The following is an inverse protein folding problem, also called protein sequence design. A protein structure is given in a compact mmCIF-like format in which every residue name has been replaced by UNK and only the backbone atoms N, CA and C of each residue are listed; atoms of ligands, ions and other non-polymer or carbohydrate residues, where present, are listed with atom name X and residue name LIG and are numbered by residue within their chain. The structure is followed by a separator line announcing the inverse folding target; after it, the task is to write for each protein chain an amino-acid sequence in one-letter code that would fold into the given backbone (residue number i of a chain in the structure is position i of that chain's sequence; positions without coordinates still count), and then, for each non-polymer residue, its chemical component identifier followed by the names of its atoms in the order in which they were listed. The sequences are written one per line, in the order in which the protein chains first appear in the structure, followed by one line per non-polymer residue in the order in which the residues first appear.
data_IF_762875630158
#
_entry.id   IF_762875630158
#
_cell.length_a   1.000
_cell.length_b   1.000
_cell.length_c   1.000
_cell.angle_alpha   90.00
_cell.angle_beta   90.00
_cell.angle_gamma   90.00
#
_symmetry.space_group_name_H-M   'P 1'
#
loop_
_entity.id
_entity.type
_entity.pdbx_description
1 polymer ?
#
# COMPACT_ATOMS: atom_id res chain seq x y z
N UNK A 1 21.19 -0.73 2.42
CA UNK A 1 20.81 -0.51 3.94
C UNK A 1 19.04 -0.19 3.32
N UNK A 2 19.44 1.46 2.84
CA UNK A 2 17.82 2.07 2.74
C UNK A 2 16.80 1.34 2.30
N UNK A 3 17.43 0.67 0.39
CA UNK A 3 16.06 -0.04 -0.66
C UNK A 3 16.06 -0.94 0.15
N UNK A 4 16.51 -2.00 1.23
CA UNK A 4 16.18 -2.84 2.04
C UNK A 4 14.65 -2.20 3.25
N UNK A 5 15.40 -1.16 3.95
CA UNK A 5 14.24 -0.64 4.14
C UNK A 5 13.09 -0.08 3.72
N UNK A 6 13.59 0.56 2.68
CA UNK A 6 11.91 0.96 2.21
C UNK A 6 11.32 -0.27 1.51
N UNK A 7 11.85 -1.67 1.14
CA UNK A 7 11.04 -2.46 0.96
C UNK A 7 10.13 -2.95 2.33
N UNK A 8 10.72 -2.65 3.46
CA UNK A 8 9.74 -3.31 4.50
C UNK A 8 8.96 -2.46 4.74
N UNK A 9 9.24 -1.39 4.51
CA UNK A 9 7.88 0.03 4.58
C UNK A 9 6.76 -0.21 3.63
N UNK A 10 7.08 -0.63 2.36
CA UNK A 10 6.14 -1.63 1.30
C UNK A 10 5.72 -2.06 1.68
N UNK A 11 6.10 -3.44 2.19
CA UNK A 11 4.92 -4.38 2.72
C UNK A 11 4.41 -4.24 4.16
N UNK A 12 4.85 -3.38 5.03
CA UNK A 12 3.95 -2.73 5.89
C UNK A 12 2.75 -2.24 5.30
N UNK A 13 2.55 -1.00 4.51
CA UNK A 13 1.43 -0.49 3.98
C UNK A 13 0.84 -1.24 3.37
N UNK A 14 1.22 -2.22 2.77
CA UNK A 14 0.33 -3.47 1.84
C UNK A 14 -0.44 -4.05 2.46
N UNK A 15 -0.04 -5.00 3.46
CA UNK A 15 -0.51 -5.50 4.49
C UNK A 15 -1.77 -4.80 5.44
N UNK A 16 -1.65 -3.76 5.99
CA UNK A 16 -1.99 -2.86 6.60
C UNK A 16 -3.37 -2.37 5.31
N UNK A 17 -2.81 -1.92 4.27
CA UNK A 17 -3.96 -1.54 3.19
C UNK A 17 -5.21 -2.74 3.00
N UNK A 18 -4.41 -4.22 2.93
CA UNK A 18 -5.69 -5.45 2.61
C UNK A 18 -5.94 -5.92 3.61
N UNK A 19 -5.27 -5.70 4.99
CA UNK A 19 -6.07 -5.42 6.57
C UNK A 19 -7.38 -4.75 6.44
N UNK A 20 -6.94 -3.52 6.19
CA UNK A 20 -8.42 -2.56 5.87
C UNK A 20 -9.66 -2.75 5.21
N UNK A 21 -8.62 -3.01 3.74
CA UNK A 21 -9.55 -3.24 2.81
C UNK A 21 -10.49 -4.98 3.27
N UNK A 22 -9.95 -6.13 3.99
CA UNK A 22 -10.87 -6.81 4.68
C UNK A 22 -11.85 -6.16 5.20
N UNK A 23 -11.55 -5.65 6.26
CA UNK A 23 -12.23 -4.84 7.47
C UNK A 23 -13.43 -4.27 7.19
N UNK A 24 -13.49 -3.17 5.95
CA UNK A 24 -14.28 -2.45 4.94
C UNK A 24 -15.37 -3.23 4.57
N UNK A 25 -15.01 -4.16 4.22
CA UNK A 25 -15.71 -5.44 2.99
C UNK A 25 -16.39 -6.07 4.32
N UNK A 26 -16.03 -6.63 5.26
CA UNK A 26 -16.89 -7.33 6.46
C UNK A 26 -17.90 -6.37 6.79
N UNK A 27 -17.01 -5.49 7.24
CA UNK A 27 -18.08 -4.17 8.01
C UNK A 27 -19.44 -3.60 6.88
N UNK A 28 -19.41 -3.50 5.77
CA UNK A 28 -19.76 -3.03 4.80
C UNK A 28 -21.01 -3.87 3.99
N UNK A 29 -20.75 -5.26 4.03
CA UNK A 29 -20.85 -5.62 2.91
C UNK A 29 -22.43 -6.16 2.96
N UNK A 30 -23.13 -5.49 3.90
CA UNK A 30 -24.52 -6.08 4.49
C UNK A 30 -25.26 -4.41 4.52
N UNK A 31 -24.61 -3.35 4.17
CA UNK A 31 -25.02 -2.35 4.03
C UNK A 31 -24.71 -1.46 2.98
N UNK A 32 -24.07 -1.43 2.37
CA UNK A 32 -23.63 -1.06 1.04
C UNK A 32 -23.87 -1.07 -0.03
N UNK A 33 -23.95 -0.71 -1.07
CA UNK A 33 -24.18 -1.26 -2.07
C UNK A 33 -22.74 -1.51 -2.87
N UNK A 34 -23.13 -2.52 -3.99
CA UNK A 34 -21.80 -3.10 -4.38
C UNK A 34 -20.85 -1.93 -4.95
N UNK A 35 -21.14 -0.90 -5.46
CA UNK A 35 -20.25 0.02 -5.72
C UNK A 35 -19.42 0.90 -4.80
N UNK A 36 -20.81 1.26 -4.29
CA UNK A 36 -20.32 2.04 -2.75
C UNK A 36 -19.37 1.31 -1.84
N UNK A 37 -19.06 -0.44 -1.91
CA UNK A 37 -18.47 -1.17 -1.30
C UNK A 37 -17.12 -0.98 -1.88
N UNK A 38 -16.95 -1.39 -3.46
CA UNK A 38 -15.79 -1.01 -3.90
C UNK A 38 -15.03 0.24 -3.77
N UNK A 39 -15.43 1.13 -4.14
CA UNK A 39 -14.84 2.59 -3.42
C UNK A 39 -14.37 2.90 -1.95
N UNK A 40 -15.28 2.24 -0.93
CA UNK A 40 -14.14 2.90 -0.15
C UNK A 40 -13.50 1.34 0.52
N UNK A 41 -13.73 0.35 0.04
CA UNK A 41 -12.33 -0.79 -0.14
C UNK A 41 -11.07 -0.70 -0.76
N UNK A 42 -11.51 0.07 -1.84
CA UNK A 42 -10.06 0.96 -2.47
C UNK A 42 -10.09 2.23 -1.17
N UNK A 43 -10.29 2.96 -1.15
CA UNK A 43 -9.80 4.13 -0.34
C UNK A 43 -9.29 3.44 0.59
N UNK A 44 -9.57 2.35 1.74
CA UNK A 44 -9.26 1.67 3.01
C UNK A 44 -7.84 1.11 2.39
N UNK A 45 -7.95 0.76 1.27
CA UNK A 45 -6.23 0.73 0.97
C UNK A 45 -5.44 1.75 0.57
N UNK A 46 -5.91 2.62 0.01
CA UNK A 46 -5.15 3.38 -0.83
C UNK A 46 -4.19 4.45 0.45
N UNK A 47 -4.97 4.47 1.77
CA UNK A 47 -4.66 5.13 2.56
C UNK A 47 -3.44 4.54 3.09
N UNK A 48 -3.01 3.87 3.85
CA UNK A 48 -2.53 3.28 4.49
C UNK A 48 -0.85 2.78 3.35
N UNK A 49 -1.46 2.50 1.70
CA UNK A 49 -0.11 2.50 1.13
C UNK A 49 0.38 3.47 0.46
N UNK A 50 -0.62 4.54 0.36
CA UNK A 50 -0.04 6.01 -0.44
C UNK A 50 0.89 6.49 1.04
N UNK A 51 0.66 6.85 2.10
CA UNK A 51 1.23 7.01 3.23
C UNK A 51 2.93 6.49 3.11
N UNK A 52 3.09 5.03 2.98
CA UNK A 52 4.05 4.36 2.95
C UNK A 52 4.72 4.58 2.38
N UNK A 53 4.49 4.75 0.98
CA UNK A 53 4.67 4.88 -0.54
C UNK A 53 5.51 5.79 -0.36
N UNK A 54 4.81 7.32 0.10
CA UNK A 54 5.23 8.40 0.12
C UNK A 54 6.04 8.72 1.47
N UNK A 55 6.45 7.72 2.19
CA UNK A 55 7.82 7.61 3.20
C UNK A 55 8.85 6.52 2.58
N UNK A 56 8.75 5.79 1.84
CA UNK A 56 9.70 5.35 0.68
C UNK A 56 10.25 6.03 -0.12
N UNK A 57 9.61 7.19 -0.97
CA UNK A 57 9.94 7.82 -1.56
C UNK A 57 10.63 8.81 -1.38
N UNK A 58 10.81 9.24 0.50
CA UNK A 58 11.44 10.26 0.66
C UNK A 58 12.54 9.67 1.39
N UNK A 59 12.79 8.20 1.76
CA UNK A 59 13.75 7.86 1.69
C UNK A 59 14.57 6.71 0.91
N UNK A 60 14.22 6.54 0.11
CA UNK A 60 14.59 5.25 -1.21
C UNK A 60 15.01 6.59 -2.22
N UNK A 61 14.66 7.75 -2.62
CA UNK A 61 14.21 8.38 -3.68
C UNK A 61 13.57 7.95 -4.86
N UNK A 62 13.06 6.52 -4.55
CA UNK A 62 12.73 5.80 -5.37
C UNK A 62 10.99 5.26 -5.03
N UNK A 63 10.34 5.29 -6.12
CA UNK A 63 9.04 5.46 -5.64
C UNK A 63 8.54 4.37 -6.71
N UNK A 64 8.46 3.43 -6.55
CA UNK A 64 7.63 1.93 -7.90
C UNK A 64 6.53 0.99 -6.73
N UNK A 65 5.33 0.98 -7.70
CA UNK A 65 4.87 -0.10 -7.40
C UNK A 65 5.33 -1.85 -7.04
N UNK A 66 6.60 -1.64 -7.78
CA UNK A 66 7.10 -2.96 -7.56
C UNK A 66 8.81 -2.64 -7.12
N UNK A 67 8.97 -1.99 -5.87
CA UNK A 67 10.03 -1.57 -5.51
C UNK A 67 11.32 -2.53 -5.71
N UNK A 68 11.12 -4.19 -6.00
CA UNK A 68 11.96 -5.34 -5.66
C UNK A 68 12.51 -5.01 -7.54
N UNK A 69 12.00 -4.32 -8.13
CA UNK A 69 12.44 -4.61 -9.71
C UNK A 69 13.58 -3.87 -9.71
N UNK A 70 13.70 -2.68 -9.04
CA UNK A 70 14.87 -1.39 -9.23
C UNK A 70 16.43 -2.54 -9.47
N UNK A 71 16.53 -2.24 -10.82
CA UNK A 71 17.93 -2.99 -11.02
C UNK A 71 19.03 -2.09 -10.32
N UNK A 72 19.97 -2.72 -9.62
CA UNK A 72 21.30 -2.02 -8.55
C UNK A 72 21.69 -2.15 -10.40
N UNK A 73 21.83 -0.92 -10.77
CA UNK A 73 23.17 -0.30 -11.55
C UNK A 73 24.10 -0.42 -11.01
N UNK A 74 24.71 -1.01 -10.93
CA UNK A 74 26.15 -1.60 -10.72
C UNK A 74 26.91 -0.20 -11.05
N UNK A 75 27.74 0.41 -9.98
CA UNK A 75 28.66 1.49 -10.03
C UNK A 75 30.22 0.65 -10.54
#
# INVERSE_FOLDING_TARGET
MRDKFGLVIHWIGFALGIFLTLGTIFALNSFATMPILISFSAVSFLIPYGITWTIRRAITGYASFFPWTKKEKED
#
